data_IF_271764364935
#
_entry.id   IF_271764364935
#
_cell.length_a   1.000
_cell.length_b   1.000
_cell.length_c   1.000
_cell.angle_alpha   90.00
_cell.angle_beta   90.00
_cell.angle_gamma   90.00
#
_symmetry.space_group_name_H-M   'P 1'
#
loop_
_entity.id
_entity.type
_entity.pdbx_description
1 polymer ?
#
# COMPACT_ATOMS: atom_id res chain seq x y z
N UNK A 1 -0.59 -4.14 13.32
CA UNK A 1 -1.47 -4.81 12.39
C UNK A 1 -2.69 -5.20 13.27
N UNK A 2 -2.26 -6.41 13.95
CA UNK A 2 -3.39 -7.39 14.12
C UNK A 2 -4.23 -6.83 15.22
N UNK A 3 -5.01 -6.03 15.27
CA UNK A 3 -5.85 -5.36 16.32
C UNK A 3 -6.36 -4.72 15.56
N UNK A 4 -6.79 -4.52 14.27
CA UNK A 4 -7.61 -3.74 13.22
C UNK A 4 -8.60 -4.77 12.74
N UNK A 5 -8.40 -5.83 12.34
CA UNK A 5 -8.93 -6.89 11.76
C UNK A 5 -9.34 -7.85 13.33
N UNK A 6 -9.77 -7.58 13.92
CA UNK A 6 -9.74 -8.42 15.72
C UNK A 6 -11.25 -8.15 15.31
N UNK A 7 -11.53 -6.75 14.95
CA UNK A 7 -13.25 -6.34 15.80
C UNK A 7 -14.54 -6.19 14.54
N UNK A 8 -13.04 -6.83 13.26
CA UNK A 8 -14.46 -6.95 12.01
C UNK A 8 -15.40 -8.63 11.98
N UNK A 9 -16.34 -8.38 11.72
CA UNK A 9 -16.91 -9.94 10.99
C UNK A 9 -16.58 -10.45 10.39
N UNK A 10 -16.48 -11.93 9.91
CA UNK A 10 -16.06 -12.40 9.24
C UNK A 10 -16.71 -11.86 7.50
N UNK A 11 -18.13 -11.57 7.66
CA UNK A 11 -18.10 -11.04 6.51
C UNK A 11 -17.68 -9.60 5.93
N UNK A 12 -17.48 -8.85 6.75
CA UNK A 12 -15.95 -7.09 6.31
C UNK A 12 -14.79 -8.07 6.23
N UNK A 13 -14.16 -8.94 7.13
CA UNK A 13 -12.82 -9.80 6.51
C UNK A 13 -13.24 -10.42 5.48
N UNK A 14 -13.89 -10.96 5.04
CA UNK A 14 -13.86 -11.12 3.31
C UNK A 14 -14.14 -10.22 2.48
N UNK A 15 -15.14 -9.11 2.75
CA UNK A 15 -14.82 -7.88 1.67
C UNK A 15 -13.34 -7.18 1.86
N UNK A 16 -12.98 -7.22 2.95
CA UNK A 16 -11.48 -6.31 3.15
C UNK A 16 -9.97 -7.07 2.20
N UNK A 17 -10.96 -8.51 2.54
CA UNK A 17 -9.79 -9.78 1.99
C UNK A 17 -9.85 -9.31 0.26
N UNK A 18 -11.31 -9.43 -0.24
CA UNK A 18 -11.72 -9.07 -1.71
C UNK A 18 -11.29 -7.93 -2.09
N UNK A 19 -11.35 -6.34 -1.36
CA UNK A 19 -10.96 -5.37 -1.39
C UNK A 19 -9.22 -5.84 -1.58
N UNK A 20 -8.38 -5.73 -0.81
CA UNK A 20 -6.81 -5.94 -0.95
C UNK A 20 -6.70 -6.40 -1.64
N UNK A 21 -6.83 -7.56 -2.18
CA UNK A 21 -6.60 -8.49 -3.29
C UNK A 21 -7.24 -7.83 -4.87
N UNK A 22 -8.65 -6.68 -4.81
CA UNK A 22 -8.77 -6.17 -5.53
C UNK A 22 -7.94 -4.87 -6.18
N UNK A 23 -7.30 -4.19 -4.92
CA UNK A 23 -5.79 -3.07 -5.25
C UNK A 23 -5.14 -3.62 -5.54
N UNK A 24 -4.66 -5.04 -5.51
CA UNK A 24 -3.05 -5.36 -5.45
C UNK A 24 -2.97 -5.23 -7.55
N UNK A 25 -1.69 -4.76 -7.51
CA UNK A 25 -1.60 -4.09 -9.16
C UNK A 25 -0.49 -5.63 -9.33
N UNK A 26 -0.35 -6.39 -9.21
CA UNK A 26 0.39 -7.76 -9.81
C UNK A 26 -1.23 -9.02 -10.05
N UNK A 27 -2.43 -8.38 -9.97
CA UNK A 27 -3.53 -9.31 -10.18
C UNK A 27 -4.07 -8.63 -11.47
N UNK A 28 -3.90 -7.81 -12.22
CA UNK A 28 -4.33 -7.44 -13.63
C UNK A 28 -3.57 -6.10 -14.23
N UNK A 29 -3.23 -6.05 -15.48
CA UNK A 29 -2.56 -4.91 -16.26
C UNK A 29 -3.58 -3.77 -16.16
N UNK A 30 -4.97 -4.13 -15.89
CA UNK A 30 -5.91 -2.77 -15.58
C UNK A 30 -5.64 -2.28 -14.20
N UNK A 31 -5.75 -2.97 -13.23
CA UNK A 31 -5.06 -2.07 -11.77
C UNK A 31 -3.95 -2.16 -12.07
N UNK A 32 -2.88 -2.13 -12.31
CA UNK A 32 -1.19 -1.57 -12.66
C UNK A 32 -1.74 0.12 -13.34
N UNK A 33 -2.71 -0.02 -14.23
CA UNK A 33 -3.31 1.62 -14.90
C UNK A 33 -3.67 2.22 -13.88
N UNK A 34 -4.40 1.48 -12.93
CA UNK A 34 -5.06 3.14 -11.54
C UNK A 34 -3.81 3.61 -10.93
N UNK A 35 -2.99 2.53 -10.31
CA UNK A 35 -1.90 3.08 -9.34
C UNK A 35 -1.29 3.69 -10.86
N UNK A 36 -0.78 3.43 -11.65
CA UNK A 36 -0.11 4.72 -12.43
C UNK A 36 -0.60 5.70 -12.35
N UNK A 37 -1.94 6.15 -12.92
CA UNK A 37 -2.59 7.30 -12.73
C UNK A 37 -2.48 8.02 -11.36
N UNK A 38 -2.45 7.55 -10.05
CA UNK A 38 -2.26 7.80 -8.86
C UNK A 38 -1.40 8.70 -8.91
N UNK A 39 0.00 7.87 -9.48
CA UNK A 39 0.97 8.07 -9.34
C UNK A 39 1.68 9.47 -9.92
N UNK A 40 0.88 9.24 -11.59
CA UNK A 40 1.11 10.44 -12.11
C UNK A 40 0.24 11.77 -12.12
N UNK A 41 -1.01 11.33 -10.68
CA UNK A 41 -1.74 12.53 -10.20
C UNK A 41 -0.89 13.55 -8.98
N UNK A 42 0.44 12.75 -8.30
CA UNK A 42 1.18 12.95 -7.14
C UNK A 42 2.46 12.91 -7.57
N UNK A 43 3.05 13.14 -9.21
CA UNK A 43 4.41 13.30 -9.59
C UNK A 43 3.74 14.52 -10.03
N UNK A 44 3.85 15.62 -9.03
CA UNK A 44 3.91 17.06 -9.67
C UNK A 44 5.00 17.44 -10.68
N UNK A 45 6.25 16.61 -10.40
CA UNK A 45 7.02 17.59 -11.40
C UNK A 45 7.59 16.93 -12.89
N UNK A 46 6.50 15.83 -12.84
CA UNK A 46 6.19 15.15 -13.89
C UNK A 46 7.36 13.84 -14.62
N UNK A 47 8.21 13.42 -13.73
CA UNK A 47 9.47 13.48 -13.72
C UNK A 47 9.49 11.76 -13.75
N UNK A 48 8.14 11.28 -13.71
CA UNK A 48 7.89 9.82 -13.35
C UNK A 48 8.42 9.06 -12.22
N UNK A 49 9.24 10.13 -11.25
CA UNK A 49 9.41 9.45 -10.14
C UNK A 49 9.08 10.45 -8.55
N UNK A 50 8.64 9.57 -7.93
CA UNK A 50 8.01 10.63 -6.63
C UNK A 50 9.51 10.50 -5.42
N UNK A 51 9.87 11.79 -5.20
CA UNK A 51 10.47 12.75 -4.23
C UNK A 51 10.23 12.53 -2.71
N UNK A 52 11.19 12.53 -2.01
CA UNK A 52 10.97 12.21 -0.51
C UNK A 52 10.37 13.95 -0.55
N UNK A 53 9.17 13.75 0.33
CA UNK A 53 8.36 15.18 0.94
C UNK A 53 6.98 15.24 0.19
N UNK A 54 6.62 16.64 -0.10
CA UNK A 54 5.10 16.28 -0.85
C UNK A 54 4.65 14.89 -2.11
N UNK A 55 5.35 15.16 -2.71
CA UNK A 55 4.84 13.94 -3.56
C UNK A 55 4.40 12.53 -2.60
N UNK A 56 5.43 12.24 -2.10
CA UNK A 56 5.37 11.23 -1.65
C UNK A 56 4.49 10.79 -0.35
N UNK A 57 4.07 11.80 0.57
CA UNK A 57 3.18 12.44 1.63
C UNK A 57 2.13 12.17 0.35
N UNK A 58 1.21 12.98 -0.54
CA UNK A 58 0.20 12.94 -1.17
C UNK A 58 0.02 11.40 -1.59
N UNK A 59 0.97 10.80 -2.16
CA UNK A 59 1.37 9.21 -2.79
C UNK A 59 0.07 8.47 -1.45
N UNK A 60 1.17 8.17 -0.53
CA UNK A 60 1.31 7.41 0.65
C UNK A 60 0.05 7.88 1.84
N UNK A 61 -0.19 9.33 1.75
CA UNK A 61 -1.51 9.72 2.68
C UNK A 61 -2.69 8.71 3.19
N UNK A 62 -2.92 8.25 1.97
CA UNK A 62 -4.45 7.31 1.76
C UNK A 62 -3.96 6.02 2.23
N UNK A 63 -3.14 5.40 1.96
CA UNK A 63 -2.34 4.01 2.54
C UNK A 63 -2.51 4.30 3.78
N UNK A 64 -1.59 5.33 4.40
CA UNK A 64 -1.44 5.67 5.91
C UNK A 64 -3.08 5.80 7.11
N UNK A 65 -3.57 6.02 6.38
CA UNK A 65 -5.06 6.46 6.89
C UNK A 65 -5.58 5.47 6.64
N UNK A 66 -5.75 4.48 5.36
CA UNK A 66 -5.99 3.12 5.34
C UNK A 66 -5.51 2.30 6.44
N UNK A 67 -4.18 2.11 6.71
CA UNK A 67 -3.04 0.63 7.37
C UNK A 67 -2.98 1.44 8.46
N UNK A 68 -3.97 2.69 9.15
CA UNK A 68 -3.74 3.24 10.42
C UNK A 68 -2.24 3.64 10.59
N UNK A 69 -1.46 3.86 9.67
CA UNK A 69 -0.10 4.08 10.32
C UNK A 69 -0.79 5.85 11.13
N UNK A 70 0.53 6.22 11.64
CA UNK A 70 0.98 7.68 12.04
C UNK A 70 1.14 8.34 11.41
N UNK A 71 1.20 9.26 10.48
CA UNK A 71 1.41 10.52 9.47
C UNK A 71 2.60 11.43 10.06
N UNK A 72 3.51 10.71 10.56
CA UNK A 72 4.92 11.41 11.30
C UNK A 72 5.71 11.52 10.04
N UNK A 73 6.83 12.38 10.45
CA UNK A 73 8.29 11.99 9.48
C UNK A 73 8.87 10.97 9.65
N UNK A 74 9.04 10.58 10.78
CA UNK A 74 10.07 9.32 10.61
C UNK A 74 9.26 8.20 9.88
N UNK A 75 7.60 7.77 9.96
CA UNK A 75 7.28 6.93 9.28
C UNK A 75 7.37 7.49 8.07
N UNK A 76 6.69 8.53 7.47
CA UNK A 76 7.57 8.79 5.83
C UNK A 76 8.93 8.41 5.56
N UNK A 77 9.90 8.95 6.35
CA UNK A 77 10.99 8.34 5.87
C UNK A 77 11.59 6.74 6.17
N UNK A 78 10.64 6.26 7.24
CA UNK A 78 11.11 4.72 6.93
C UNK A 78 9.74 3.97 5.65
N UNK A 79 9.05 4.55 5.36
CA UNK A 79 8.57 3.78 4.33
C UNK A 79 8.85 4.21 3.08
N UNK A 80 9.32 5.42 3.08
CA UNK A 80 10.33 5.59 1.56
C UNK A 80 11.41 4.89 1.86
N UNK A 81 12.18 4.90 2.38
CA UNK A 81 13.57 3.90 2.49
C UNK A 81 12.85 2.16 2.34
N UNK A 82 11.88 1.65 2.82
CA UNK A 82 11.42 0.77 2.60
C UNK A 82 10.63 0.44 0.88
N UNK A 83 10.16 1.40 0.89
CA UNK A 83 9.76 1.19 -0.88
C UNK A 83 11.08 1.18 -1.86
N UNK A 84 12.33 2.54 -1.66
CA UNK A 84 13.30 3.04 -2.57
C UNK A 84 13.89 1.73 -2.33
N UNK A 85 13.87 0.58 -3.17
CA UNK A 85 14.89 -0.69 -3.16
C UNK A 85 15.90 -0.24 -3.58
N UNK A 86 16.39 0.32 -4.67
CA UNK A 86 17.70 0.63 -5.23
C UNK A 86 18.64 2.14 -4.19
N UNK A 87 17.49 2.55 -3.08
CA UNK A 87 18.28 3.61 -2.49
C UNK A 87 18.67 4.32 -3.43
N UNK A 88 18.13 4.96 -4.50
CA UNK A 88 18.24 6.13 -5.49
C UNK A 88 17.66 7.75 -4.94
N UNK A 89 17.25 7.44 -3.88
CA UNK A 89 16.45 8.55 -3.56
C UNK A 89 14.98 8.86 -3.94
N UNK A 90 14.94 8.23 -4.67
CA UNK A 90 13.30 8.37 -5.73
C UNK A 90 12.91 7.16 -5.58
N UNK A 91 11.48 7.11 -5.83
CA UNK A 91 10.28 5.90 -6.01
C UNK A 91 9.56 5.94 -7.24
N UNK A 92 9.52 4.49 -8.14
CA UNK A 92 9.81 4.62 -9.37
C UNK A 92 8.39 3.89 -9.07
N UNK A 93 7.38 4.08 -10.25
CA UNK A 93 6.11 3.34 -10.29
C UNK A 93 6.02 1.64 -10.07
N UNK A 94 7.18 1.24 -10.07
CA UNK A 94 7.13 -0.39 -10.66
C UNK A 94 7.82 -0.74 -8.92
N UNK A 95 8.43 0.16 -7.73
CA UNK A 95 8.83 -0.75 -6.82
C UNK A 95 8.13 0.01 -5.61
N UNK A 96 7.02 1.01 -6.20
CA UNK A 96 5.94 1.24 -5.26
C UNK A 96 4.99 0.13 -5.44
N UNK A 97 4.93 -0.39 -6.49
CA UNK A 97 3.57 -1.73 -7.14
C UNK A 97 3.96 -2.80 -6.80
N UNK A 98 5.74 -2.95 -6.76
CA UNK A 98 6.40 -4.05 -6.39
C UNK A 98 5.91 -4.31 -4.45
N UNK A 99 6.09 -3.20 -4.15
CA UNK A 99 6.25 -2.59 -2.48
C UNK A 99 5.06 -3.12 -1.91
N UNK A 100 3.82 -2.88 -2.49
CA UNK A 100 2.63 -3.00 -2.45
C UNK A 100 2.04 -4.33 -2.16
N UNK A 101 2.37 -5.03 -3.13
CA UNK A 101 2.13 -5.87 -3.59
C UNK A 101 2.87 -7.24 -2.56
N UNK A 102 4.17 -6.76 -2.64
CA UNK A 102 5.21 -7.83 -1.19
C UNK A 102 4.38 -7.71 0.40
N UNK A 103 4.06 -6.57 0.53
CA UNK A 103 3.72 -6.33 1.60
C UNK A 103 1.89 -6.59 1.94
N UNK A 104 1.27 -6.59 1.19
CA UNK A 104 -0.06 -7.32 0.96
C UNK A 104 0.05 -8.51 0.84
N UNK A 105 1.05 -9.10 0.11
CA UNK A 105 0.76 -10.81 0.13
C UNK A 105 1.19 -11.50 1.47
N UNK A 106 2.59 -10.79 2.23
CA UNK A 106 3.24 -11.35 3.15
C UNK A 106 2.61 -11.10 4.71
N UNK A 107 2.16 -10.03 4.65
CA UNK A 107 1.83 -9.60 5.58
C UNK A 107 -0.10 -9.39 6.19
N UNK A 108 -0.56 -8.90 4.92
CA UNK A 108 -2.22 -8.33 5.30
C UNK A 108 -3.01 -9.58 4.51
N UNK A 109 -2.48 -10.44 3.52
CA UNK A 109 -3.19 -11.36 2.87
C UNK A 109 -3.89 -12.61 4.04
N UNK A 110 -2.25 -13.41 4.36
CA UNK A 110 -2.32 -14.40 5.76
C UNK A 110 -3.16 -13.44 7.19
N UNK A 111 -2.65 -12.75 7.30
CA UNK A 111 -3.55 -12.16 8.60
C UNK A 111 -4.90 -11.95 8.49
N UNK A 112 -5.28 -11.46 7.57
CA UNK A 112 -7.11 -11.74 7.27
C UNK A 112 -7.58 -12.71 7.22
N UNK A 113 -6.59 -13.66 6.34
CA UNK A 113 -6.83 -15.21 6.21
C UNK A 113 -7.26 -16.05 7.53
N UNK A 114 -6.10 -16.23 7.84
CA UNK A 114 -5.64 -16.57 9.55
C UNK A 114 -6.94 -15.95 10.66
N UNK A 115 -6.96 -14.46 10.16
CA UNK A 115 -8.95 -14.13 10.97
C UNK A 115 -9.69 -14.65 10.55
N UNK A 116 -10.16 -14.97 9.42
CA UNK A 116 -11.05 -15.87 8.73
C UNK A 116 -11.33 -16.92 9.43
N UNK A 117 -10.10 -17.36 9.42
CA UNK A 117 -10.27 -19.29 9.45
C UNK A 117 -10.34 -19.35 11.06
N UNK A 118 -10.06 -18.25 11.78
CA UNK A 118 -10.10 -18.56 13.34
C UNK A 118 -11.71 -18.35 13.55
N UNK A 119 -12.45 -17.95 12.44
CA UNK A 119 -13.84 -17.52 13.06
C UNK A 119 -14.82 -18.19 12.10
N UNK A 120 -14.31 -18.93 11.28
CA UNK A 120 -15.30 -20.15 10.36
C UNK A 120 -15.30 -21.29 11.15
#
# INVERSE_FOLDING_TARGET
>A
MEAKYQALSVEELNAELALVQSLLPSGDADKRAVFHQTFQLNDKNKDDHITPGDEFVGLVDKLFDRFGVEKTEENYAKYFADIDADSDGKITLNEFVEYIDKTALAYVIPALEAEIAKRQ
#
